data_IF_453277474972
#
_entry.id   IF_453277474972
#
_cell.length_a   1.000
_cell.length_b   1.000
_cell.length_c   1.000
_cell.angle_alpha   90.00
_cell.angle_beta   90.00
_cell.angle_gamma   90.00
#
_symmetry.space_group_name_H-M   'P 1'
#
loop_
_entity.id
_entity.type
_entity.pdbx_description
1 polymer ?
#
# COMPACT_ATOMS: atom_id res chain seq x y z
N UNK A 1 -49.73 17.06 -59.72
CA UNK A 1 -50.33 18.38 -58.50
C UNK A 1 -50.04 17.41 -57.49
N UNK A 2 -49.66 17.75 -56.13
CA UNK A 2 -49.21 18.81 -55.68
C UNK A 2 -49.04 18.17 -54.17
N UNK A 3 -47.76 18.20 -53.49
CA UNK A 3 -47.38 18.72 -52.57
C UNK A 3 -48.04 17.70 -51.21
N UNK A 4 -47.99 17.01 -50.16
CA UNK A 4 -46.68 17.91 -49.12
C UNK A 4 -46.00 16.70 -48.46
N UNK A 5 -44.51 16.51 -47.98
CA UNK A 5 -43.91 16.66 -46.86
C UNK A 5 -44.50 16.21 -45.46
N UNK A 6 -44.40 15.82 -44.68
CA UNK A 6 -44.24 16.18 -43.36
C UNK A 6 -43.11 15.18 -43.14
N UNK A 7 -41.59 15.66 -42.87
CA UNK A 7 -40.69 15.15 -41.75
C UNK A 7 -41.17 15.03 -40.50
N UNK A 8 -41.48 14.06 -39.65
CA UNK A 8 -41.39 13.73 -38.53
C UNK A 8 -39.75 13.20 -38.11
N UNK A 9 -39.01 14.55 -37.01
CA UNK A 9 -38.21 14.40 -36.81
C UNK A 9 -37.77 13.64 -35.92
N UNK A 10 -37.94 12.33 -35.11
CA UNK A 10 -37.82 11.63 -33.96
C UNK A 10 -36.53 11.54 -33.07
N UNK A 11 -36.36 12.70 -32.35
CA UNK A 11 -34.83 12.93 -31.14
C UNK A 11 -35.15 11.40 -30.62
N UNK A 12 -34.11 10.83 -30.68
CA UNK A 12 -33.95 9.79 -29.54
C UNK A 12 -32.69 10.26 -28.95
N UNK A 13 -32.58 10.56 -27.89
CA UNK A 13 -31.84 10.90 -26.81
C UNK A 13 -31.65 9.83 -25.66
N UNK A 14 -30.59 8.71 -26.11
CA UNK A 14 -29.86 8.05 -25.60
C UNK A 14 -28.85 8.36 -24.52
N UNK A 15 -29.45 8.20 -23.36
CA UNK A 15 -28.23 8.68 -22.02
C UNK A 15 -27.52 7.73 -22.18
N UNK A 16 -26.73 8.85 -21.77
CA UNK A 16 -24.94 7.52 -21.84
C UNK A 16 -25.40 7.37 -20.16
N UNK A 17 -25.28 6.02 -19.92
CA UNK A 17 -25.05 5.73 -18.26
C UNK A 17 -23.92 5.54 -17.72
N UNK A 18 -23.61 6.82 -16.98
CA UNK A 18 -22.41 7.41 -16.46
C UNK A 18 -21.82 6.25 -15.74
N UNK A 19 -20.54 5.93 -16.14
CA UNK A 19 -19.95 4.60 -15.32
C UNK A 19 -19.97 5.02 -13.79
N UNK A 20 -20.98 4.00 -13.11
CA UNK A 20 -20.47 3.60 -11.71
C UNK A 20 -19.31 4.19 -11.45
N UNK A 21 -18.82 5.35 -10.74
CA UNK A 21 -17.78 5.36 -10.81
C UNK A 21 -17.61 4.73 -8.84
N UNK A 22 -17.20 3.08 -9.01
CA UNK A 22 -16.17 2.36 -7.98
C UNK A 22 -15.25 3.14 -7.50
N UNK A 23 -15.60 3.75 -6.51
CA UNK A 23 -13.98 4.37 -6.14
C UNK A 23 -12.92 3.09 -5.42
N UNK A 24 -11.57 3.33 -6.69
CA UNK A 24 -11.52 2.25 -5.72
C UNK A 24 -10.90 2.19 -4.73
N UNK A 25 -11.39 1.16 -3.61
CA UNK A 25 -9.91 1.56 -2.62
C UNK A 25 -9.05 1.75 -2.53
N UNK A 26 -8.37 2.99 -1.71
CA UNK A 26 -7.38 4.15 -1.43
C UNK A 26 -6.09 3.06 -1.64
N UNK A 27 -5.34 2.52 -2.15
CA UNK A 27 -4.45 1.99 -2.33
C UNK A 27 -3.45 2.35 -0.69
N UNK A 28 -3.10 1.60 0.29
CA UNK A 28 -2.14 2.05 1.10
C UNK A 28 -0.74 1.60 0.42
N UNK A 29 -0.32 0.31 0.12
CA UNK A 29 0.85 -0.14 0.10
C UNK A 29 0.70 -1.14 -1.23
N UNK A 30 1.58 -0.85 -2.40
CA UNK A 30 1.64 -1.80 -3.20
C UNK A 30 2.83 -2.98 -2.88
N UNK A 31 3.07 -3.71 -3.35
CA UNK A 31 4.34 -4.63 -3.43
C UNK A 31 4.69 -5.53 -4.15
N UNK A 32 5.84 -5.18 -5.03
CA UNK A 32 6.01 -5.56 -6.19
C UNK A 32 7.78 -6.05 -6.60
N UNK A 33 7.76 -7.30 -7.29
CA UNK A 33 9.03 -7.70 -7.65
C UNK A 33 9.30 -7.19 -9.40
N UNK A 34 10.36 -6.41 -9.60
CA UNK A 34 10.60 -6.72 -10.94
C UNK A 34 9.77 -5.69 -11.89
N UNK A 35 9.37 -4.70 -11.23
CA UNK A 35 7.81 -4.32 -12.09
C UNK A 35 6.93 -4.64 -11.64
N UNK A 36 6.70 -6.02 -11.78
CA UNK A 36 5.41 -6.65 -11.60
C UNK A 36 4.77 -6.47 -10.32
N UNK A 37 3.37 -6.25 -10.34
CA UNK A 37 3.35 -6.19 -8.63
C UNK A 37 2.59 -7.22 -8.51
N UNK A 38 2.94 -7.71 -7.04
CA UNK A 38 2.47 -9.21 -6.92
C UNK A 38 1.25 -8.92 -5.99
N UNK A 39 1.00 -7.88 -5.25
CA UNK A 39 -0.15 -7.81 -3.72
C UNK A 39 0.00 -6.01 -4.13
N UNK A 40 -1.48 -5.85 -4.05
CA UNK A 40 -2.18 -4.24 -3.35
C UNK A 40 -2.74 -4.86 -1.40
N UNK A 41 -2.62 -3.83 -1.08
CA UNK A 41 -3.12 -3.79 0.03
C UNK A 41 -3.71 -2.11 1.01
N UNK A 42 -5.09 -2.45 1.08
CA UNK A 42 -5.66 -1.19 1.36
C UNK A 42 -5.37 -1.71 2.95
N UNK A 43 -5.62 -0.25 3.93
CA UNK A 43 -5.37 0.18 5.17
C UNK A 43 -6.16 -0.88 5.93
N UNK A 44 -7.64 -1.44 5.84
CA UNK A 44 -8.34 -2.72 6.64
C UNK A 44 -7.59 -3.94 6.29
N UNK A 45 -7.03 -4.26 5.34
CA UNK A 45 -6.18 -5.45 5.13
C UNK A 45 -5.47 -6.10 6.29
N UNK A 46 -4.49 -4.66 6.48
CA UNK A 46 -2.95 -4.36 6.63
C UNK A 46 -3.39 -4.45 8.03
N UNK A 47 -4.43 -4.11 8.82
CA UNK A 47 -5.36 -4.30 10.56
C UNK A 47 -5.36 -5.67 10.46
N UNK A 48 -5.99 -6.09 9.60
CA UNK A 48 -6.12 -7.84 9.56
C UNK A 48 -5.19 -9.02 9.68
N UNK A 49 -4.07 -8.85 9.74
CA UNK A 49 -3.03 -9.31 9.63
C UNK A 49 -2.69 -9.09 10.85
N UNK A 50 -1.52 -10.36 11.55
CA UNK A 50 -0.92 -10.44 12.46
C UNK A 50 -0.25 -9.26 13.22
N UNK A 51 -1.02 -8.42 14.05
CA UNK A 51 -0.18 -7.09 14.88
C UNK A 51 0.73 -7.58 16.05
N UNK A 52 1.95 -7.08 16.17
CA UNK A 52 3.19 -7.30 16.67
C UNK A 52 3.35 -5.87 17.46
N UNK A 53 3.85 -5.80 18.95
CA UNK A 53 3.99 -4.75 19.37
C UNK A 53 5.28 -5.00 19.48
N UNK A 54 6.09 -3.70 18.86
CA UNK A 54 8.16 -3.40 19.54
C UNK A 54 8.05 -2.44 20.62
N UNK A 55 9.26 -2.50 21.25
CA UNK A 55 9.54 -1.19 21.78
C UNK A 55 10.54 -0.64 21.35
N UNK A 56 10.86 0.29 21.04
CA UNK A 56 11.20 1.50 20.64
C UNK A 56 11.92 2.72 21.43
N UNK A 57 12.70 2.25 22.25
CA UNK A 57 13.21 3.64 23.36
C UNK A 57 13.14 4.55 22.21
N UNK A 58 14.53 4.18 21.00
CA UNK A 58 14.91 5.94 20.81
C UNK A 58 13.79 6.06 20.20
N UNK A 59 13.09 5.90 20.08
CA UNK A 59 11.94 6.92 19.21
C UNK A 59 11.70 8.22 20.15
N UNK A 60 11.46 9.33 19.69
CA UNK A 60 10.99 11.00 19.77
C UNK A 60 9.89 10.52 20.25
N UNK A 61 9.08 10.07 19.97
CA UNK A 61 7.67 9.94 19.68
C UNK A 61 7.28 8.35 20.87
N UNK A 62 6.08 8.20 20.16
CA UNK A 62 5.41 6.51 20.59
C UNK A 62 6.65 6.02 20.62
N UNK A 63 7.16 5.25 22.32
CA UNK A 63 7.83 4.22 22.31
C UNK A 63 7.49 2.40 22.36
N UNK A 64 6.41 2.41 21.87
CA UNK A 64 6.01 1.25 21.74
C UNK A 64 5.08 1.35 20.39
N UNK A 65 5.90 0.56 19.02
CA UNK A 65 4.85 0.89 17.84
C UNK A 65 4.14 -0.67 17.94
N UNK A 66 3.40 -0.68 16.85
CA UNK A 66 2.15 -1.57 16.47
C UNK A 66 1.80 -1.78 15.40
N UNK A 67 1.68 -3.06 14.30
CA UNK A 67 1.49 -3.12 13.22
C UNK A 67 1.98 -4.68 12.63
N UNK A 68 1.42 -4.90 11.37
CA UNK A 68 2.30 -6.19 11.00
C UNK A 68 3.72 -5.74 10.50
N UNK A 69 4.70 -7.69 11.06
CA UNK A 69 5.80 -7.32 10.57
C UNK A 69 6.25 -7.34 8.92
N UNK A 70 6.85 -6.72 8.51
CA UNK A 70 7.71 -6.11 6.78
C UNK A 70 7.36 -7.77 6.11
N UNK A 71 7.67 -8.86 7.26
CA UNK A 71 7.86 -10.19 6.41
C UNK A 71 6.59 -10.79 6.22
N UNK A 72 5.83 -10.92 7.51
CA UNK A 72 4.23 -11.36 6.99
C UNK A 72 3.47 -10.44 5.33
N UNK A 73 3.89 -9.51 5.36
CA UNK A 73 3.65 -8.99 4.30
C UNK A 73 3.79 -9.18 3.16
N UNK A 74 5.24 -9.14 2.91
CA UNK A 74 6.06 -10.18 2.21
C UNK A 74 5.35 -11.76 1.70
N UNK A 75 5.15 -12.03 2.85
CA UNK A 75 4.58 -13.58 2.78
C UNK A 75 2.74 -13.71 2.07
N UNK A 76 2.43 -12.66 3.05
CA UNK A 76 0.81 -12.50 2.25
C UNK A 76 0.98 -11.60 0.90
N UNK A 77 1.66 -11.38 0.27
CA UNK A 77 2.36 -10.99 -1.45
C UNK A 77 2.71 -12.15 -2.09
N UNK A 78 2.90 -12.87 -1.51
CA UNK A 78 3.73 -14.43 -2.28
C UNK A 78 5.38 -14.04 -2.75
N UNK A 79 6.00 -13.36 -2.24
CA UNK A 79 7.31 -13.05 -2.38
C UNK A 79 8.03 -14.10 -1.96
N UNK A 80 8.71 -14.91 -3.23
CA UNK A 80 9.54 -15.65 -3.08
C UNK A 80 11.20 -15.16 -3.17
N UNK A 81 12.07 -15.93 -2.29
CA UNK A 81 13.56 -15.77 -2.78
C UNK A 81 14.08 -14.62 -2.51
N UNK A 82 13.46 -13.47 -1.31
CA UNK A 82 13.42 -12.68 -1.17
C UNK A 82 14.63 -11.91 -0.11
N UNK A 83 15.96 -11.33 -1.06
CA UNK A 83 17.28 -11.31 -0.77
C UNK A 83 17.15 -9.81 -0.30
N UNK A 84 16.58 -8.69 -0.58
CA UNK A 84 16.20 -7.39 0.23
C UNK A 84 15.11 -6.82 -0.28
N UNK A 85 14.31 -5.80 0.41
CA UNK A 85 13.02 -5.05 0.08
C UNK A 85 13.63 -3.25 0.38
N UNK A 86 13.53 -3.42 -0.68
CA UNK A 86 13.20 -1.47 -0.70
C UNK A 86 12.04 -1.30 -0.50
N UNK A 87 11.75 -0.71 1.18
CA UNK A 87 10.62 0.46 1.25
C UNK A 87 10.67 1.67 0.67
N UNK A 88 9.41 2.31 0.22
CA UNK A 88 9.31 3.27 -0.35
C UNK A 88 8.36 4.13 0.13
N UNK A 89 8.27 5.40 0.40
CA UNK A 89 7.64 6.24 1.09
C UNK A 89 7.88 7.67 1.27
N UNK A 90 7.57 8.91 1.72
CA UNK A 90 8.13 10.12 1.73
C UNK A 90 9.73 10.63 2.27
N UNK A 91 10.05 9.80 3.32
CA UNK A 91 11.59 9.64 3.40
C UNK A 91 12.23 8.79 2.77
N UNK A 92 13.71 9.47 2.29
CA UNK A 92 14.77 8.75 1.58
C UNK A 92 14.21 7.19 1.84
N UNK A 93 14.52 6.41 0.89
CA UNK A 93 14.16 4.50 0.62
C UNK A 93 15.22 4.49 1.20
N UNK A 94 14.73 3.00 2.08
CA UNK A 94 15.35 1.91 2.56
C UNK A 94 15.33 1.03 2.39
N UNK A 95 16.62 0.06 2.25
CA UNK A 95 17.08 -1.25 2.31
C UNK A 95 17.02 -2.12 3.04
N UNK A 96 16.09 -3.20 3.43
CA UNK A 96 15.82 -3.82 4.29
C UNK A 96 16.52 -5.97 3.67
N UNK A 97 17.72 -5.33 4.27
CA UNK A 97 18.17 -7.12 4.21
C UNK A 97 17.56 -8.30 4.32
N UNK A 98 17.36 -9.50 3.83
CA UNK A 98 16.93 -10.79 4.12
C UNK A 98 17.12 -10.98 5.77
N UNK A 99 18.35 -10.89 6.36
CA UNK A 99 18.49 -10.87 7.97
C UNK A 99 17.61 -10.18 8.73
N UNK A 100 17.59 -8.68 8.20
CA UNK A 100 16.60 -7.63 8.57
C UNK A 100 15.30 -7.85 8.89
N UNK A 101 14.78 -8.70 8.06
CA UNK A 101 13.46 -8.87 8.02
C UNK A 101 13.00 -9.82 8.92
N UNK A 102 13.07 -9.17 10.38
CA UNK A 102 12.38 -10.29 11.55
C UNK A 102 11.08 -9.59 11.85
N UNK A 103 10.51 -10.60 13.14
CA UNK A 103 9.55 -9.95 13.83
C UNK A 103 10.02 -8.17 14.60
N UNK A 104 10.75 -7.90 14.49
CA UNK A 104 10.85 -6.71 15.20
C UNK A 104 11.26 -5.26 14.17
N UNK A 105 10.95 -5.56 12.74
CA UNK A 105 10.74 -4.66 12.08
C UNK A 105 9.18 -4.74 11.19
N UNK A 106 8.72 -3.84 11.42
CA UNK A 106 7.40 -3.63 11.18
C UNK A 106 6.95 -2.23 10.11
N UNK A 107 5.76 -2.64 9.54
CA UNK A 107 4.94 -1.12 9.01
C UNK A 107 3.45 -0.81 10.34
N UNK A 108 4.26 -0.17 11.14
CA UNK A 108 2.87 0.45 12.12
C UNK A 108 2.44 1.49 11.60
N UNK A 109 0.89 1.27 11.55
CA UNK A 109 -0.04 2.09 11.29
C UNK A 109 -0.86 3.67 12.22
N UNK A 110 0.08 4.43 11.85
CA UNK A 110 0.10 5.94 12.53
C UNK A 110 -1.68 6.49 12.77
N UNK A 111 -1.75 6.68 13.81
CA UNK A 111 -3.19 7.51 14.23
C UNK A 111 -3.28 8.46 13.08
N UNK A 112 -2.69 8.74 11.90
CA UNK A 112 -3.25 9.42 10.71
C UNK A 112 -3.91 8.92 9.58
N UNK A 113 -3.22 7.07 9.57
CA UNK A 113 -4.23 6.36 8.89
C UNK A 113 -2.94 6.43 7.61
N UNK A 114 -1.72 6.37 8.10
CA UNK A 114 -0.17 6.28 7.56
C UNK A 114 0.07 5.11 7.51
N UNK A 115 1.58 4.46 7.15
CA UNK A 115 1.95 3.00 7.41
C UNK A 115 3.70 3.98 7.41
N UNK A 116 3.85 3.22 8.56
CA UNK A 116 5.70 3.82 9.13
C UNK A 116 6.02 2.40 9.19
N UNK A 117 7.49 2.66 8.40
CA UNK A 117 8.51 1.58 9.16
C UNK A 117 8.89 1.45 10.23
N UNK A 118 9.22 0.81 11.14
CA UNK A 118 9.90 1.09 12.45
C UNK A 118 10.58 -0.15 12.92
N UNK A 119 11.70 -0.09 13.77
CA UNK A 119 11.98 -1.52 13.70
C UNK A 119 13.06 -1.16 15.01
N UNK A 120 12.83 -2.31 15.84
CA UNK A 120 13.89 -2.20 17.49
C UNK A 120 15.70 -1.99 17.08
N UNK A 121 15.80 -2.83 16.25
CA UNK A 121 17.31 -2.80 15.33
C UNK A 121 17.40 -1.97 14.42
N UNK A 122 16.80 -1.05 13.73
CA UNK A 122 16.81 -0.18 12.91
C UNK A 122 16.59 1.41 13.67
N UNK A 123 17.89 2.06 13.50
CA UNK A 123 18.56 3.30 13.80
C UNK A 123 17.43 3.96 13.05
N UNK A 124 17.29 5.38 13.24
CA UNK A 124 15.47 6.33 13.57
C UNK A 124 15.97 6.71 11.84
N UNK A 125 17.00 7.14 11.67
CA UNK A 125 17.75 7.63 10.37
C UNK A 125 16.76 6.64 9.20
N UNK A 126 16.52 5.11 9.13
CA UNK A 126 16.04 4.36 8.76
C UNK A 126 14.45 4.42 8.61
N UNK A 127 14.06 4.78 9.53
CA UNK A 127 12.58 4.90 9.65
C UNK A 127 12.12 5.92 8.85
N UNK A 128 10.94 4.95 7.79
CA UNK A 128 10.57 5.80 6.55
C UNK A 128 9.05 5.88 6.88
N UNK A 129 8.43 7.06 6.86
CA UNK A 129 7.18 7.41 7.01
C UNK A 129 6.47 7.72 5.65
N UNK A 130 5.15 7.27 5.82
CA UNK A 130 4.01 7.13 4.63
C UNK A 130 4.51 6.13 3.75
N UNK A 131 4.78 5.14 3.98
CA UNK A 131 5.04 4.19 3.22
C UNK A 131 4.19 3.78 2.44
N UNK A 132 4.51 3.78 0.95
CA UNK A 132 3.37 3.31 0.17
C UNK A 132 3.98 1.98 -0.77
N UNK A 133 5.13 1.90 -0.59
CA UNK A 133 5.79 0.45 -1.38
C UNK A 133 6.82 -0.15 -0.99
N UNK A 134 6.84 -1.30 -1.42
CA UNK A 134 7.73 -2.56 -0.70
C UNK A 134 7.98 -2.93 -2.66
N UNK A 135 9.52 -2.65 -2.58
CA UNK A 135 10.00 -3.14 -4.08
C UNK A 135 10.88 -4.31 -3.52
N UNK A 136 10.89 -5.54 -3.89
CA UNK A 136 11.44 -6.99 -3.28
C UNK A 136 12.20 -7.62 -4.76
N UNK A 137 13.78 -7.45 -4.06
CA UNK A 137 14.76 -8.06 -4.64
C UNK A 137 14.72 -9.37 -4.51
N UNK A 138 14.46 -10.71 -5.79
CA UNK A 138 15.08 -11.84 -5.32
C UNK A 138 16.19 -11.93 -5.17
#
# INVERSE_FOLDING_TARGET
MRIRAAQLIMAVLVFSLIACGRSAPEEMLVVQQRSQVLARFTLPQLQDFPQVEIRTPQSRGSQVQKGPTVRSILDAAHATGVTSVRVVGRDPAQTLTAGELTDQVILNITKRHTLKLAGTNLDLSRWVRDVTGLDVNP
#
